data_IF_208458382537
#
_entry.id   IF_208458382537
#
_cell.length_a   1.000
_cell.length_b   1.000
_cell.length_c   1.000
_cell.angle_alpha   90.00
_cell.angle_beta   90.00
_cell.angle_gamma   90.00
#
_symmetry.space_group_name_H-M   'P 1'
#
loop_
_entity.id
_entity.type
_entity.pdbx_description
1 polymer ?
#
# COMPACT_ATOMS: atom_id res chain seq x y z
N UNK A 1 3.37 30.50 16.23
CA UNK A 1 3.86 29.15 15.94
C UNK A 1 4.66 28.97 15.02
N UNK A 2 6.21 29.43 15.35
CA UNK A 2 7.59 29.13 14.80
C UNK A 2 7.54 27.95 14.08
N UNK A 3 8.02 28.13 12.81
CA UNK A 3 8.36 26.65 12.08
C UNK A 3 9.29 26.19 12.65
N UNK A 4 10.14 25.85 13.90
CA UNK A 4 11.02 25.36 14.26
C UNK A 4 11.39 23.87 14.10
N UNK A 5 9.47 23.26 14.17
CA UNK A 5 9.56 21.98 13.77
C UNK A 5 9.96 21.15 12.31
N UNK A 6 9.65 22.56 11.72
CA UNK A 6 10.11 21.98 9.83
C UNK A 6 11.65 21.67 9.46
N UNK A 7 12.35 22.72 10.30
CA UNK A 7 14.05 22.66 10.22
C UNK A 7 14.49 21.32 11.24
N UNK A 8 13.63 20.94 11.97
CA UNK A 8 14.23 19.31 12.89
C UNK A 8 14.41 18.41 12.05
N UNK A 9 15.04 17.44 11.66
CA UNK A 9 15.61 16.56 11.04
C UNK A 9 15.00 14.98 11.96
N UNK A 10 15.26 15.42 13.11
CA UNK A 10 14.33 14.07 13.58
C UNK A 10 12.49 14.49 13.19
N UNK A 11 11.76 14.88 12.92
CA UNK A 11 10.63 15.06 12.70
C UNK A 11 10.79 14.70 11.14
N UNK A 12 11.62 15.04 10.45
CA UNK A 12 11.72 14.09 8.83
C UNK A 12 12.08 12.82 8.50
N UNK A 13 12.84 12.29 9.61
CA UNK A 13 13.38 10.94 9.90
C UNK A 13 11.65 10.34 10.51
N UNK A 14 11.12 10.63 11.27
CA UNK A 14 10.40 9.93 11.74
C UNK A 14 9.20 10.14 10.67
N UNK A 15 9.22 11.18 9.89
CA UNK A 15 7.74 11.16 8.66
C UNK A 15 8.14 10.03 7.62
N UNK A 16 9.36 9.87 7.18
CA UNK A 16 10.31 8.87 6.11
C UNK A 16 10.17 7.76 6.61
N UNK A 17 9.79 7.38 7.80
CA UNK A 17 10.14 6.13 8.53
C UNK A 17 8.78 5.55 8.38
N UNK A 18 8.05 5.95 9.25
CA UNK A 18 6.52 6.20 9.24
C UNK A 18 5.60 5.74 8.20
N UNK A 19 5.92 6.56 6.45
CA UNK A 19 5.64 6.54 5.43
C UNK A 19 6.45 5.66 4.88
N UNK A 20 7.78 4.74 4.97
CA UNK A 20 7.93 3.57 4.60
C UNK A 20 7.62 2.62 5.20
N UNK A 21 7.13 2.21 6.48
CA UNK A 21 6.38 1.37 7.23
C UNK A 21 4.71 1.46 6.82
N UNK A 22 4.31 2.31 6.20
CA UNK A 22 2.94 2.72 5.55
C UNK A 22 2.70 1.99 3.90
N UNK A 23 3.95 2.36 3.21
CA UNK A 23 3.84 1.75 2.37
C UNK A 23 4.31 0.31 1.75
N UNK A 24 4.94 -0.11 3.39
CA UNK A 24 5.40 -2.12 2.96
C UNK A 24 4.01 -2.30 3.35
N UNK A 25 3.44 -1.99 4.56
CA UNK A 25 2.81 -2.94 5.03
C UNK A 25 1.13 -2.64 4.21
N UNK A 26 1.26 -1.87 3.14
CA UNK A 26 0.22 -1.42 1.93
C UNK A 26 0.72 -2.21 1.07
N UNK A 27 1.93 -2.43 0.39
CA UNK A 27 2.52 -3.27 -0.59
C UNK A 27 1.99 -4.91 -0.36
N UNK A 28 2.21 -5.12 0.85
CA UNK A 28 1.95 -6.24 0.98
C UNK A 28 0.44 -6.98 0.60
N UNK A 29 -0.69 -6.26 0.94
CA UNK A 29 -1.49 -6.50 0.51
C UNK A 29 -1.69 -6.61 -1.08
N UNK A 30 -1.20 -5.74 -1.76
CA UNK A 30 -1.14 -5.57 -3.25
C UNK A 30 -0.10 -6.53 -4.09
N UNK A 31 0.47 -6.92 -3.26
CA UNK A 31 1.26 -8.54 -3.49
C UNK A 31 0.13 -9.73 -3.16
N UNK A 32 -0.35 -10.11 -2.39
CA UNK A 32 -0.98 -11.08 -1.84
C UNK A 32 -2.17 -11.07 -3.15
N UNK A 33 -3.15 -10.18 -3.44
CA UNK A 33 -4.01 -9.82 -4.61
C UNK A 33 -3.18 -10.42 -6.07
N UNK A 34 -2.08 -10.07 -6.18
CA UNK A 34 -1.50 -10.50 -7.62
C UNK A 34 -1.24 -11.89 -7.74
N UNK A 35 -0.25 -12.36 -6.63
CA UNK A 35 -0.27 -13.64 -6.54
C UNK A 35 -1.38 -14.55 -6.72
N UNK A 36 -2.79 -14.01 -5.68
CA UNK A 36 -3.50 -14.98 -5.81
C UNK A 36 -4.43 -14.94 -6.92
N UNK A 37 -4.72 -13.72 -7.66
CA UNK A 37 -5.19 -13.31 -8.89
C UNK A 37 -4.45 -14.21 -10.02
N UNK A 38 -3.00 -14.82 -9.81
CA UNK A 38 -2.18 -15.20 -10.69
C UNK A 38 -2.64 -16.26 -11.19
N UNK A 39 -2.89 -17.28 -9.95
CA UNK A 39 -3.37 -18.44 -10.07
C UNK A 39 -4.38 -18.57 -10.39
N UNK A 40 -5.74 -17.99 -10.38
CA UNK A 40 -6.54 -18.04 -11.23
C UNK A 40 -6.78 -18.75 -12.39
N UNK A 41 -7.98 -19.60 -13.45
CA UNK A 41 -7.90 -19.82 -14.78
C UNK A 41 -8.34 -18.37 -15.20
N UNK A 42 -8.32 -18.20 -16.80
CA UNK A 42 -8.83 -17.26 -17.89
C UNK A 42 -9.63 -16.73 -17.76
N UNK A 43 -10.73 -17.88 -17.56
CA UNK A 43 -12.10 -17.47 -17.45
C UNK A 43 -12.30 -16.59 -16.48
N UNK A 44 -11.58 -16.40 -15.19
CA UNK A 44 -11.72 -15.82 -13.94
C UNK A 44 -11.27 -14.87 -13.60
N UNK A 45 -9.84 -15.00 -14.42
CA UNK A 45 -8.96 -13.84 -14.43
C UNK A 45 -9.65 -12.35 -14.19
N UNK A 46 -10.25 -11.89 -15.20
CA UNK A 46 -11.10 -10.83 -15.09
C UNK A 46 -11.76 -10.26 -14.18
N UNK A 47 -12.64 -11.20 -13.65
CA UNK A 47 -13.48 -11.04 -12.41
C UNK A 47 -12.17 -10.42 -11.19
N UNK A 48 -11.50 -11.55 -11.40
CA UNK A 48 -10.63 -11.59 -10.03
C UNK A 48 -9.76 -10.48 -9.81
N UNK A 49 -9.57 -9.68 -11.16
CA UNK A 49 -8.10 -8.59 -11.32
C UNK A 49 -9.30 -7.29 -10.90
N UNK A 50 -10.52 -7.28 -11.35
CA UNK A 50 -11.39 -6.08 -11.00
C UNK A 50 -11.68 -6.11 -9.26
N UNK A 51 -12.10 -7.62 -8.96
CA UNK A 51 -12.18 -7.71 -7.34
C UNK A 51 -11.30 -7.14 -6.50
N UNK A 52 -9.91 -7.76 -6.86
CA UNK A 52 -9.10 -7.81 -6.08
C UNK A 52 -8.39 -6.15 -6.27
N UNK A 53 -8.81 -5.60 -7.66
CA UNK A 53 -7.80 -3.84 -7.35
C UNK A 53 -9.16 -3.12 -6.42
N UNK A 54 -10.89 -3.61 -6.53
CA UNK A 54 -11.82 -3.11 -5.65
C UNK A 54 -11.58 -3.39 -4.19
N UNK A 55 -11.19 -5.06 -3.68
CA UNK A 55 -10.90 -4.74 -2.39
C UNK A 55 -9.72 -3.95 -2.02
N UNK A 56 -8.50 -3.98 -2.87
CA UNK A 56 -7.05 -3.30 -2.56
C UNK A 56 -7.61 -1.67 -2.55
N UNK A 57 -8.44 -1.13 -3.48
CA UNK A 57 -8.97 0.03 -2.71
C UNK A 57 -10.06 0.17 -1.66
N UNK A 58 -10.58 -0.63 -1.02
CA UNK A 58 -11.61 -0.32 0.26
C UNK A 58 -10.65 -0.85 1.38
N UNK A 59 -9.65 -1.27 1.54
CA UNK A 59 -8.37 -2.36 2.58
C UNK A 59 -7.99 -1.20 3.04
N UNK A 60 -8.09 -0.26 1.93
CA UNK A 60 -6.38 1.19 2.60
C UNK A 60 -7.15 2.09 2.67
#
# INVERSE_FOLDING_TARGET
MSFEFLADPNVWLTLVTLSALEIVLGIDNLVFISIAVGKLPEHQRDVARKFGIAVACITR
#
